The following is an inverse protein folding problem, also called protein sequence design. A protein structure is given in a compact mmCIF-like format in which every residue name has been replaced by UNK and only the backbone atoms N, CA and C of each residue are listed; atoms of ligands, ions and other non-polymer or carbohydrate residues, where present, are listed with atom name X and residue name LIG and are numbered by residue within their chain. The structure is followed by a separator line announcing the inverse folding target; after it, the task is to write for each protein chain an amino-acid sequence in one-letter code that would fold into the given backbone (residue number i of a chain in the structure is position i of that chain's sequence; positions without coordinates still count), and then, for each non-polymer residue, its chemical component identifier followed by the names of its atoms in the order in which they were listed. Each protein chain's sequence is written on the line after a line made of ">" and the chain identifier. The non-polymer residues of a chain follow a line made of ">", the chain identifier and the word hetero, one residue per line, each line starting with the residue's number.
data_IF_916662849173
#
_entry.id   IF_916662849173
#
_cell.length_a   1.000
_cell.length_b   1.000
_cell.length_c   1.000
_cell.angle_alpha   90.00
_cell.angle_beta   90.00
_cell.angle_gamma   90.00
#
_symmetry.space_group_name_H-M   'P 1'
#
loop_
_entity.id
_entity.type
_entity.pdbx_description
1 polymer ?
#
# COMPACT_ATOMS: atom_id res chain seq x y z
N UNK A 1 -26.20 1.01 -56.14
CA UNK A 1 -26.48 1.75 -55.08
C UNK A 1 -25.54 1.60 -53.81
N UNK A 2 -26.05 2.53 -52.96
CA UNK A 2 -24.97 3.06 -51.82
C UNK A 2 -23.51 3.77 -52.09
N UNK A 3 -23.20 5.38 -52.25
CA UNK A 3 -23.15 6.22 -51.06
C UNK A 3 -22.55 5.48 -50.22
N UNK A 4 -21.12 6.12 -50.54
CA UNK A 4 -20.86 8.18 -50.15
C UNK A 4 -19.47 7.94 -48.58
N UNK A 5 -18.41 8.52 -48.03
CA UNK A 5 -18.41 9.56 -48.03
C UNK A 5 -16.88 9.91 -47.82
N UNK A 6 -16.28 10.36 -49.00
CA UNK A 6 -15.23 11.90 -48.39
C UNK A 6 -14.04 11.75 -47.93
N UNK A 7 -12.73 12.03 -48.13
CA UNK A 7 -11.99 12.65 -47.86
C UNK A 7 -11.14 13.36 -46.49
N UNK A 8 -9.86 12.86 -46.33
CA UNK A 8 -9.07 13.09 -45.07
C UNK A 8 -7.53 13.40 -45.53
N UNK A 9 -6.98 13.97 -46.51
CA UNK A 9 -5.85 14.45 -46.21
C UNK A 9 -4.85 14.13 -45.29
N UNK A 10 -3.47 14.24 -45.21
CA UNK A 10 -2.42 14.83 -44.86
C UNK A 10 -0.81 14.02 -44.17
N UNK A 11 -0.23 13.82 -45.14
CA UNK A 11 1.16 13.72 -45.05
C UNK A 11 1.52 12.79 -43.60
N UNK A 12 3.07 11.93 -43.52
CA UNK A 12 4.04 12.99 -43.14
C UNK A 12 5.00 11.38 -42.75
N UNK A 13 5.95 10.94 -44.40
CA UNK A 13 6.89 10.56 -44.49
C UNK A 13 8.15 11.00 -43.03
N UNK A 14 8.38 9.88 -42.19
CA UNK A 14 9.50 9.61 -41.03
C UNK A 14 10.21 8.01 -41.14
N UNK A 15 11.00 8.68 -41.73
CA UNK A 15 12.08 8.26 -41.82
C UNK A 15 12.97 7.22 -40.74
N UNK A 16 13.33 5.97 -41.05
CA UNK A 16 14.22 5.26 -40.45
C UNK A 16 15.73 6.01 -39.90
N UNK A 17 15.58 5.58 -38.83
CA UNK A 17 16.80 5.70 -37.74
C UNK A 17 16.99 4.81 -36.27
N UNK A 18 17.58 3.75 -35.91
CA UNK A 18 17.92 3.29 -35.50
C UNK A 18 18.69 4.34 -34.40
N UNK A 19 18.10 3.82 -32.82
CA UNK A 19 19.49 3.65 -31.80
C UNK A 19 19.20 3.85 -30.23
N UNK A 20 19.02 2.62 -29.59
CA UNK A 20 18.70 2.82 -28.10
C UNK A 20 18.66 4.20 -27.68
N UNK A 21 18.08 4.36 -26.66
CA UNK A 21 18.29 4.59 -25.28
C UNK A 21 17.09 5.84 -24.70
N UNK A 22 15.97 5.78 -24.79
CA UNK A 22 15.11 6.61 -24.17
C UNK A 22 14.39 6.08 -22.65
N UNK A 23 15.17 6.51 -21.31
CA UNK A 23 14.95 6.70 -20.48
C UNK A 23 13.47 6.96 -20.16
N UNK A 24 12.64 5.75 -20.28
CA UNK A 24 11.39 5.43 -19.97
C UNK A 24 11.24 6.28 -18.32
N UNK A 25 10.95 6.81 -17.67
CA UNK A 25 10.55 7.12 -16.44
C UNK A 25 8.62 6.81 -16.28
N UNK A 26 8.27 5.65 -16.78
CA UNK A 26 7.47 4.59 -16.53
C UNK A 26 7.37 4.11 -15.45
N UNK A 27 6.84 5.53 -14.24
CA UNK A 27 6.45 5.05 -13.30
C UNK A 27 5.02 4.99 -13.77
N UNK A 28 4.72 3.84 -14.09
CA UNK A 28 3.69 3.65 -13.79
C UNK A 28 2.67 2.73 -12.88
N UNK A 29 2.13 4.17 -12.04
CA UNK A 29 1.14 3.88 -10.88
C UNK A 29 0.14 3.58 -11.32
N UNK A 30 0.39 2.17 -10.88
CA UNK A 30 -0.70 1.44 -11.40
C UNK A 30 -1.71 1.62 -10.41
N UNK A 31 -2.60 3.05 -10.31
CA UNK A 31 -3.53 3.48 -9.56
C UNK A 31 -4.91 2.51 -9.81
N UNK A 32 -4.38 1.20 -9.25
CA UNK A 32 -5.58 0.33 -9.27
C UNK A 32 -6.80 0.63 -8.40
N UNK A 33 -7.46 0.70 -9.10
CA UNK A 33 -9.22 1.10 -8.66
C UNK A 33 -9.41 1.11 -7.49
N UNK A 34 -9.35 1.81 -6.31
CA UNK A 34 -9.44 1.76 -5.43
C UNK A 34 -11.24 0.68 -5.01
N UNK A 35 -11.40 -0.54 -5.29
CA UNK A 35 -12.41 -1.33 -4.71
C UNK A 35 -12.81 -0.74 -3.75
N UNK A 36 -14.00 -0.41 -3.06
CA UNK A 36 -14.39 -0.33 -1.98
C UNK A 36 -14.75 -1.65 -1.53
N UNK A 37 -13.72 -2.81 -1.48
CA UNK A 37 -13.98 -3.96 -0.21
C UNK A 37 -13.36 -3.10 0.63
N UNK A 38 -14.41 -3.21 2.09
CA UNK A 38 -13.10 -3.27 3.17
C UNK A 38 -12.43 -4.49 3.35
N UNK A 39 -10.96 -4.07 2.52
CA UNK A 39 -10.12 -5.35 2.70
C UNK A 39 -9.20 -5.18 3.67
N UNK A 40 -9.90 -6.29 4.58
CA UNK A 40 -9.02 -6.30 5.96
C UNK A 40 -7.38 -6.27 5.54
N UNK A 41 -6.80 -5.43 6.24
CA UNK A 41 -5.37 -5.68 6.73
C UNK A 41 -5.33 -7.03 7.42
N UNK A 42 -3.92 -7.42 6.87
CA UNK A 42 -3.25 -9.05 7.55
C UNK A 42 -2.07 -8.63 8.13
N UNK A 43 -1.62 -9.07 9.38
CA UNK A 43 -0.29 -8.92 9.68
C UNK A 43 -0.01 -10.31 10.53
N UNK A 44 1.07 -10.80 9.85
CA UNK A 44 1.95 -11.60 9.94
C UNK A 44 3.21 -11.47 10.74
N UNK A 45 3.25 -11.63 11.97
CA UNK A 45 4.71 -11.73 12.49
C UNK A 45 5.35 -12.43 13.39
N UNK A 46 6.59 -12.94 13.20
CA UNK A 46 7.18 -14.37 13.85
C UNK A 46 8.60 -14.25 14.40
N UNK A 47 8.18 -14.27 15.47
CA UNK A 47 9.97 -13.49 16.83
C UNK A 47 10.17 -12.86 16.53
N UNK A 48 9.13 -11.71 16.24
CA UNK A 48 9.77 -10.21 16.63
C UNK A 48 9.23 -9.35 17.93
N UNK A 49 10.09 -8.49 17.88
CA UNK A 49 10.53 -7.57 19.53
C UNK A 49 8.66 -6.92 19.34
N UNK A 50 8.10 -7.02 20.41
CA UNK A 50 6.49 -6.03 20.21
C UNK A 50 6.54 -5.03 20.03
N UNK A 51 7.69 -3.93 20.67
CA UNK A 51 7.98 -2.83 20.32
C UNK A 51 8.28 -2.42 19.01
N UNK A 52 8.90 -2.72 18.35
CA UNK A 52 9.59 -2.66 16.90
C UNK A 52 8.16 -3.14 16.17
N UNK A 53 7.41 -4.24 16.55
CA UNK A 53 5.95 -4.11 15.75
C UNK A 53 4.90 -3.48 15.42
N UNK A 54 4.81 -2.87 16.74
CA UNK A 54 3.49 -1.37 17.25
C UNK A 54 3.90 -0.53 16.37
N UNK A 55 5.43 -0.08 16.82
CA UNK A 55 6.03 1.37 16.02
C UNK A 55 5.93 1.01 14.51
N UNK A 56 5.97 -0.43 14.12
CA UNK A 56 6.78 -0.64 12.13
C UNK A 56 4.79 -0.33 11.67
N UNK A 57 3.77 -0.77 12.33
CA UNK A 57 2.91 -0.62 11.76
C UNK A 57 2.30 0.81 11.78
N UNK A 58 2.47 1.34 12.97
CA UNK A 58 2.14 3.05 13.62
C UNK A 58 2.77 3.44 11.80
N UNK A 59 4.28 3.40 11.89
CA UNK A 59 5.01 3.85 10.79
C UNK A 59 4.38 3.55 9.73
N UNK A 60 4.25 2.42 9.44
CA UNK A 60 3.48 2.16 7.85
C UNK A 60 2.08 3.05 7.54
N UNK A 61 1.76 2.88 8.61
CA UNK A 61 0.30 4.19 8.13
C UNK A 61 0.06 5.76 8.70
N UNK A 62 2.27 6.06 8.88
CA UNK A 62 1.83 7.49 9.21
C UNK A 62 1.43 8.19 10.34
N UNK A 63 0.83 6.86 11.34
CA UNK A 63 0.00 7.45 12.60
C UNK A 63 1.57 7.56 13.53
N UNK A 64 1.41 8.71 14.39
CA UNK A 64 2.53 9.06 15.37
C UNK A 64 1.87 8.63 17.07
N UNK A 65 2.60 7.72 17.37
CA UNK A 65 2.39 6.90 18.55
C UNK A 65 3.33 7.00 19.44
N UNK A 66 3.07 6.84 21.31
CA UNK A 66 3.29 7.37 22.44
C UNK A 66 3.49 6.04 23.34
N UNK A 67 4.40 5.80 24.03
CA UNK A 67 4.13 4.89 25.30
C UNK A 67 4.37 3.46 25.00
N UNK A 68 5.09 3.06 23.29
CA UNK A 68 5.60 1.60 22.88
C UNK A 68 6.59 1.49 23.86
N UNK A 69 7.34 2.09 24.35
CA UNK A 69 8.81 1.95 25.13
C UNK A 69 8.53 0.95 26.11
N UNK A 70 6.97 1.02 26.87
CA UNK A 70 6.72 0.10 27.84
C UNK A 70 6.29 -1.29 27.41
N UNK A 71 6.77 -1.36 26.24
CA UNK A 71 6.23 -2.65 25.73
C UNK A 71 7.44 -3.51 25.48
N UNK A 72 7.31 -4.67 26.56
CA UNK A 72 8.48 -5.93 26.46
C UNK A 72 8.07 -7.60 25.44
N UNK A 73 8.81 -8.03 25.76
CA UNK A 73 8.82 -9.89 24.77
C UNK A 73 8.80 -9.57 23.45
N UNK A 74 9.06 -10.60 22.44
CA UNK A 74 8.83 -11.00 21.33
C UNK A 74 7.68 -11.59 21.32
N UNK A 75 6.87 -11.42 19.70
CA UNK A 75 5.17 -11.99 19.51
C UNK A 75 5.92 -12.64 18.21
N UNK A 76 4.67 -13.75 18.34
CA UNK A 76 4.20 -14.55 17.01
C UNK A 76 2.73 -14.98 16.97
N UNK A 77 2.57 -13.90 15.74
CA UNK A 77 0.74 -13.30 16.05
C UNK A 77 0.49 -13.32 14.75
N UNK A 78 -0.71 -13.89 14.11
CA UNK A 78 -1.01 -13.41 13.04
C UNK A 78 -2.56 -12.98 13.20
N UNK A 79 -2.56 -11.59 13.23
CA UNK A 79 -3.61 -10.44 13.04
C UNK A 79 -4.42 -10.16 12.54
N UNK A 80 -5.82 -9.66 12.35
CA UNK A 80 -6.76 -9.23 10.89
C UNK A 80 -7.55 -7.82 11.73
N UNK A 81 -7.47 -7.21 10.89
CA UNK A 81 -8.39 -5.69 11.23
C UNK A 81 -9.15 -4.79 10.45
N UNK A 82 -9.54 -4.46 9.55
CA UNK A 82 -10.23 -3.11 8.88
C UNK A 82 -9.62 -1.43 9.16
N UNK A 83 -8.41 -1.38 9.97
CA UNK A 83 -7.65 0.21 10.18
C UNK A 83 -6.40 -0.77 10.99
N UNK A 84 -5.29 0.37 11.41
CA UNK A 84 -4.28 -0.05 11.91
C UNK A 84 -4.23 -0.20 13.46
N UNK A 85 -5.41 0.87 13.87
CA UNK A 85 -5.96 0.88 14.96
C UNK A 85 -6.63 -0.59 15.71
N UNK A 86 -7.03 -1.02 15.03
CA UNK A 86 -7.93 -2.48 15.04
C UNK A 86 -6.95 -3.42 15.28
N UNK A 87 -5.62 -3.36 14.68
CA UNK A 87 -4.67 -4.78 14.85
C UNK A 87 -3.79 -4.17 15.64
N UNK A 88 -3.87 -2.95 15.97
CA UNK A 88 -2.78 -2.51 17.49
C UNK A 88 -3.68 -3.18 18.44
N UNK A 89 -5.08 -2.96 18.80
CA UNK A 89 -6.07 -2.71 19.38
C UNK A 89 -6.15 -4.68 19.92
N UNK A 90 -6.13 -5.64 18.89
CA UNK A 90 -6.14 -6.71 18.31
C UNK A 90 -4.71 -7.25 19.17
N UNK A 91 -3.50 -6.97 18.98
CA UNK A 91 -2.37 -7.30 19.60
C UNK A 91 -2.27 -6.82 21.20
N UNK A 92 -2.84 -5.77 21.65
CA UNK A 92 -3.00 -5.32 23.10
C UNK A 92 -4.11 -6.07 23.64
N UNK A 93 -4.66 -7.33 22.95
CA UNK A 93 -5.64 -8.18 23.54
C UNK A 93 -4.85 -9.32 23.87
N UNK A 94 -3.91 -9.77 22.76
CA UNK A 94 -3.08 -11.22 22.89
C UNK A 94 -1.89 -10.68 23.85
N UNK A 95 -1.36 -9.37 23.77
CA UNK A 95 -0.29 -8.96 24.55
C UNK A 95 -0.15 -8.30 26.19
N UNK A 96 -1.76 -8.14 26.64
CA UNK A 96 -1.63 -7.50 27.72
C UNK A 96 -1.44 -5.69 27.71
N UNK A 97 -1.72 -5.27 26.61
CA UNK A 97 -1.65 -3.67 26.60
C UNK A 97 -3.00 -3.41 25.78
N UNK A 98 -3.20 -1.64 26.44
CA UNK A 98 -4.30 -1.02 25.83
C UNK A 98 -3.88 0.15 24.97
N UNK A 99 -4.70 0.59 24.08
CA UNK A 99 -4.45 1.84 23.03
C UNK A 99 -5.40 2.46 23.06
N UNK A 100 -5.49 4.10 23.45
CA UNK A 100 -6.24 5.06 23.66
C UNK A 100 -6.23 6.22 22.59
N UNK A 101 -6.89 6.51 21.68
CA UNK A 101 -6.86 7.73 20.86
C UNK A 101 -6.70 9.24 22.42
N UNK A 102 -5.65 10.43 22.12
CA UNK A 102 -5.83 11.70 22.81
C UNK A 102 -6.73 12.65 21.44
#
# INVERSE_FOLDING_TARGET
>A
ANSTDRIGTNRNDRITASSSETIVNSSEVDKNEKKVGNELITISVRNASLKETVLGICRSYGISVIGVESLKGSITATVKGESPEAIISELGKLYHFSVSKE
#
